data_IF_046456390129
#
_entry.id   IF_046456390129
#
_cell.length_a   1.000
_cell.length_b   1.000
_cell.length_c   1.000
_cell.angle_alpha   90.00
_cell.angle_beta   90.00
_cell.angle_gamma   90.00
#
_symmetry.space_group_name_H-M   'P 1'
#
loop_
_entity.id
_entity.type
_entity.pdbx_description
1 polymer ?
#
# COMPACT_ATOMS: atom_id res chain seq x y z
N UNK A 1 -7.14 8.73 14.39
CA UNK A 1 -6.35 9.91 14.74
C UNK A 1 -7.16 11.27 13.86
N UNK A 2 -8.06 12.21 14.71
CA UNK A 2 -8.81 12.90 14.10
C UNK A 2 -8.00 13.98 14.16
N UNK A 3 -7.77 14.63 13.10
CA UNK A 3 -7.23 15.98 12.56
C UNK A 3 -7.60 16.91 14.03
N UNK A 4 -6.52 17.65 14.44
CA UNK A 4 -6.48 18.57 15.13
C UNK A 4 -6.58 19.64 14.68
N UNK A 5 -8.22 20.26 14.66
CA UNK A 5 -8.40 21.37 14.43
C UNK A 5 -8.76 23.26 15.42
N UNK A 6 -8.36 23.74 15.02
CA UNK A 6 -9.16 25.00 15.92
C UNK A 6 -10.24 25.76 15.02
N UNK A 7 -11.04 26.25 16.19
CA UNK A 7 -12.71 26.42 15.84
C UNK A 7 -12.43 27.77 14.81
N UNK A 8 -13.27 27.72 14.09
CA UNK A 8 -13.60 28.58 12.57
C UNK A 8 -14.21 29.63 13.22
N UNK A 9 -14.15 31.00 12.88
CA UNK A 9 -14.75 32.74 13.08
C UNK A 9 -15.74 32.21 12.65
N UNK A 10 -16.82 32.67 13.16
CA UNK A 10 -18.71 32.73 12.88
C UNK A 10 -18.60 33.15 11.26
N UNK A 11 -17.78 33.96 10.83
CA UNK A 11 -17.71 34.40 9.69
C UNK A 11 -17.37 33.97 8.32
N UNK A 12 -16.84 32.97 8.95
CA UNK A 12 -15.95 31.99 8.48
C UNK A 12 -16.89 30.85 8.10
N UNK A 13 -17.76 30.48 8.97
CA UNK A 13 -18.65 29.53 8.69
C UNK A 13 -19.93 29.27 8.10
N UNK A 14 -20.35 31.16 7.22
CA UNK A 14 -21.38 30.89 6.63
C UNK A 14 -20.47 31.03 5.23
N UNK A 15 -19.44 30.90 4.61
CA UNK A 15 -18.63 30.96 3.33
C UNK A 15 -18.60 29.18 3.36
N UNK A 16 -18.51 28.24 4.73
CA UNK A 16 -18.03 26.79 4.19
C UNK A 16 -19.02 25.97 3.35
N UNK A 17 -18.78 25.34 2.15
CA UNK A 17 -19.47 24.54 1.76
C UNK A 17 -18.70 23.29 2.27
N UNK A 18 -19.82 22.13 2.26
CA UNK A 18 -19.18 20.42 2.50
C UNK A 18 -19.20 20.14 1.16
N UNK A 19 -17.76 19.53 0.56
CA UNK A 19 -17.44 18.91 -0.78
C UNK A 19 -17.97 17.20 -1.06
N UNK A 20 -18.79 17.00 0.11
CA UNK A 20 -18.92 15.31 -0.12
C UNK A 20 -17.77 14.46 0.41
N UNK A 21 -17.55 13.22 0.21
CA UNK A 21 -17.03 12.75 0.57
C UNK A 21 -16.92 12.00 -0.99
N UNK A 22 -15.54 11.53 -1.48
CA UNK A 22 -15.33 10.58 -2.67
C UNK A 22 -16.10 9.55 -3.00
N UNK A 23 -16.92 8.56 -3.91
CA UNK A 23 -17.37 7.56 -3.87
C UNK A 23 -16.37 6.71 -4.62
N UNK A 24 -16.52 5.59 -3.98
CA UNK A 24 -15.99 4.41 -3.82
C UNK A 24 -15.45 4.26 -5.55
N UNK A 25 -16.42 4.62 -6.51
CA UNK A 25 -16.07 4.42 -7.79
C UNK A 25 -15.08 4.94 -8.40
N UNK A 26 -15.00 6.42 -8.14
CA UNK A 26 -14.07 7.33 -8.81
C UNK A 26 -13.03 7.18 -7.66
N UNK A 27 -13.01 6.76 -6.75
CA UNK A 27 -11.36 6.57 -5.74
C UNK A 27 -11.00 5.61 -6.42
N UNK A 28 -11.71 4.22 -6.83
CA UNK A 28 -11.23 3.20 -7.86
C UNK A 28 -10.86 3.71 -9.00
N UNK A 29 -10.98 4.77 -9.75
CA UNK A 29 -10.87 5.21 -10.63
C UNK A 29 -9.50 5.72 -10.64
N UNK A 30 -9.35 6.80 -9.57
CA UNK A 30 -8.13 7.27 -9.56
C UNK A 30 -7.28 6.90 -9.14
N UNK A 31 -7.39 5.67 -8.04
CA UNK A 31 -6.59 4.58 -8.29
C UNK A 31 -5.80 3.94 -9.56
N UNK A 32 -6.72 3.12 -10.50
CA UNK A 32 -6.44 2.71 -11.78
C UNK A 32 -5.33 4.12 -12.16
N UNK A 33 -5.57 5.36 -12.65
CA UNK A 33 -5.26 6.50 -13.13
C UNK A 33 -4.19 6.48 -13.01
N UNK A 34 -4.00 6.37 -11.76
CA UNK A 34 -2.09 6.65 -10.64
C UNK A 34 -1.69 5.58 -10.87
N UNK A 35 -2.02 4.38 -11.03
CA UNK A 35 -1.35 3.10 -11.54
C UNK A 35 -0.76 3.13 -13.45
N UNK A 36 -1.54 3.49 -13.81
CA UNK A 36 -1.31 3.97 -15.30
C UNK A 36 -0.26 4.62 -15.72
N UNK A 37 -0.01 5.70 -14.91
CA UNK A 37 0.59 6.64 -14.99
C UNK A 37 2.08 6.47 -14.53
N UNK A 38 2.22 5.04 -13.65
CA UNK A 38 3.57 4.00 -12.98
C UNK A 38 4.61 3.77 -14.49
N UNK A 39 3.49 3.38 -15.70
CA UNK A 39 4.14 2.46 -15.91
C UNK A 39 5.43 3.03 -17.06
N UNK A 40 5.42 4.19 -17.11
CA UNK A 40 6.56 4.86 -17.62
C UNK A 40 7.67 5.28 -17.32
N UNK A 41 7.67 5.12 -15.51
CA UNK A 41 8.56 4.51 -14.71
C UNK A 41 8.92 3.32 -14.68
N UNK A 42 8.53 2.41 -15.41
CA UNK A 42 9.30 0.73 -15.23
C UNK A 42 10.19 0.65 -16.41
N UNK A 43 10.95 -0.52 -16.42
CA UNK A 43 11.61 -1.19 -17.37
C UNK A 43 11.22 -1.61 -18.58
N UNK A 44 10.84 -1.44 -19.55
CA UNK A 44 10.42 -2.14 -20.92
C UNK A 44 9.96 -3.42 -20.81
N UNK A 45 10.69 -4.27 -19.92
CA UNK A 45 10.82 -5.46 -19.84
C UNK A 45 9.47 -5.79 -19.12
N UNK A 46 9.40 -5.01 -17.96
CA UNK A 46 8.28 -5.50 -17.07
C UNK A 46 6.82 -5.30 -17.80
N UNK A 47 6.69 -3.67 -18.37
CA UNK A 47 5.56 -3.41 -19.05
C UNK A 47 4.55 -3.88 -19.60
N UNK A 48 4.69 -4.97 -19.82
CA UNK A 48 4.20 -5.92 -20.37
C UNK A 48 3.53 -6.91 -19.48
N UNK A 49 4.19 -7.22 -18.94
CA UNK A 49 3.36 -8.23 -17.54
C UNK A 49 2.60 -6.89 -16.63
N UNK A 50 3.13 -5.69 -16.59
CA UNK A 50 2.33 -4.92 -15.60
C UNK A 50 0.81 -4.65 -16.24
N UNK A 51 1.08 -4.43 -17.68
CA UNK A 51 0.09 -3.76 -18.10
C UNK A 51 -1.44 -5.03 -17.76
N UNK A 52 -1.05 -5.97 -17.91
CA UNK A 52 -1.83 -7.44 -17.86
C UNK A 52 -2.46 -7.80 -16.38
N UNK A 53 -1.73 -7.13 -15.33
CA UNK A 53 -1.83 -7.16 -13.74
C UNK A 53 -2.57 -5.47 -13.08
N UNK A 54 -2.80 -4.44 -13.99
CA UNK A 54 -3.19 -3.82 -13.83
C UNK A 54 -4.92 -3.60 -12.95
N UNK A 55 -5.70 -4.46 -13.31
CA UNK A 55 -6.42 -4.88 -12.69
C UNK A 55 -6.65 -5.22 -11.33
N UNK A 56 -5.97 -6.34 -11.06
CA UNK A 56 -5.21 -6.47 -9.95
C UNK A 56 -4.43 -5.71 -9.13
N UNK A 57 -4.13 -5.10 -9.08
CA UNK A 57 -2.78 -4.17 -8.68
C UNK A 57 -4.09 -3.11 -7.92
N UNK A 58 -4.80 -2.84 -8.49
CA UNK A 58 -5.86 -1.97 -8.81
C UNK A 58 -6.97 -2.23 -7.36
N UNK A 59 -7.69 -3.53 -7.76
CA UNK A 59 -8.14 -3.97 -6.49
C UNK A 59 -7.78 -4.34 -5.18
N UNK A 60 -6.30 -4.91 -5.26
CA UNK A 60 -5.45 -4.76 -3.93
C UNK A 60 -5.49 -3.80 -2.96
N UNK A 61 -4.88 -2.82 -4.14
CA UNK A 61 -4.80 -1.48 -3.49
C UNK A 61 -6.31 -0.80 -2.75
N UNK A 62 -7.34 -1.07 -3.61
CA UNK A 62 -8.46 -1.03 -2.82
C UNK A 62 -8.80 -1.57 -1.98
N UNK A 63 -8.49 -2.50 -1.97
CA UNK A 63 -8.87 -3.91 -0.87
C UNK A 63 -8.43 -3.45 0.59
N UNK A 64 -7.07 -2.76 -0.20
CA UNK A 64 -6.17 -2.47 1.33
C UNK A 64 -7.01 -0.98 1.43
N UNK A 65 -7.21 -0.09 1.37
CA UNK A 65 -7.21 1.30 1.97
C UNK A 65 -8.99 1.28 2.58
N UNK A 66 -9.96 0.52 1.71
CA UNK A 66 -11.20 -0.23 2.76
C UNK A 66 -11.02 -1.15 3.70
N UNK A 67 -10.33 -1.81 3.76
CA UNK A 67 -9.55 -2.34 4.73
C UNK A 67 -9.04 -1.46 6.13
N UNK A 68 -8.17 -0.62 5.89
CA UNK A 68 -7.80 -0.06 7.26
C UNK A 68 -8.85 1.29 7.59
N UNK A 69 -9.37 1.32 6.28
CA UNK A 69 -10.30 2.13 6.60
C UNK A 69 -11.84 2.19 7.71
N UNK A 70 -12.16 0.96 7.42
CA UNK A 70 -13.06 -0.05 8.46
C UNK A 70 -12.27 -1.11 9.76
N UNK A 71 -11.22 -1.00 10.00
CA UNK A 71 -10.55 -1.23 11.00
C UNK A 71 -9.88 0.02 12.07
N UNK A 72 -9.42 0.50 11.49
CA UNK A 72 -9.14 1.94 12.07
C UNK A 72 -9.96 3.02 12.31
N UNK A 73 -11.26 2.81 12.03
CA UNK A 73 -12.67 3.60 12.10
C UNK A 73 -12.37 4.51 12.49
N UNK A 74 -11.66 5.67 11.67
CA UNK A 74 -11.36 6.88 10.92
C UNK A 74 -11.20 7.07 9.37
N UNK A 75 -12.21 7.73 8.98
CA UNK A 75 -12.35 8.04 7.42
C UNK A 75 -11.03 9.15 7.04
N UNK A 76 -10.21 9.49 7.96
CA UNK A 76 -9.72 10.43 7.23
C UNK A 76 -8.19 9.46 7.30
N UNK A 77 -8.36 8.49 7.87
CA UNK A 77 -6.64 7.75 7.95
C UNK A 77 -6.43 6.73 6.27
N UNK A 78 -6.67 6.87 5.91
CA UNK A 78 -6.35 6.56 4.46
C UNK A 78 -6.72 7.06 2.85
N UNK A 79 -6.12 7.84 2.57
CA UNK A 79 -6.32 8.84 1.39
C UNK A 79 -5.40 8.37 -0.01
N UNK A 80 -5.72 8.45 -1.14
CA UNK A 80 -4.87 8.62 -2.07
C UNK A 80 -3.39 8.91 -2.19
N UNK A 81 -3.11 9.50 -1.14
CA UNK A 81 -1.67 9.84 -0.60
C UNK A 81 -1.39 8.47 -0.50
N UNK A 82 -1.84 7.84 0.78
CA UNK A 82 -1.37 6.42 0.74
C UNK A 82 -1.16 5.36 -0.34
N UNK A 83 -2.03 5.84 -1.23
CA UNK A 83 -1.97 4.91 -2.56
C UNK A 83 -0.47 5.40 -3.76
N UNK A 84 -0.65 6.61 -3.20
CA UNK A 84 0.72 7.20 -4.10
C UNK A 84 2.17 6.80 -3.13
N UNK A 85 2.18 7.00 -1.87
CA UNK A 85 3.13 6.24 -1.12
C UNK A 85 3.58 4.87 -2.26
N UNK A 86 2.68 4.06 -1.67
CA UNK A 86 2.49 2.53 -2.23
C UNK A 86 3.06 2.57 -3.36
N UNK A 87 2.61 2.90 -4.82
CA UNK A 87 2.88 3.02 -5.72
C UNK A 87 4.34 3.41 -5.77
N UNK A 88 5.06 4.74 -5.03
CA UNK A 88 6.36 5.09 -4.74
C UNK A 88 7.11 3.83 -4.66
N UNK A 89 6.82 3.07 -3.69
CA UNK A 89 7.60 2.09 -3.11
C UNK A 89 7.26 0.46 -4.00
N UNK A 90 6.47 0.75 -4.74
CA UNK A 90 6.17 -0.59 -5.91
C UNK A 90 6.89 -0.02 -6.93
N UNK A 91 7.12 0.98 -7.24
CA UNK A 91 7.99 1.07 -8.48
C UNK A 91 9.62 0.84 -7.99
N UNK A 92 10.10 1.57 -7.44
CA UNK A 92 11.39 1.65 -6.35
C UNK A 92 12.13 0.07 -6.20
N UNK A 93 10.82 -0.23 -5.77
CA UNK A 93 11.30 -2.24 -5.67
C UNK A 93 11.70 -2.76 -7.30
N UNK A 94 10.47 -2.49 -7.72
CA UNK A 94 10.34 -3.07 -9.38
C UNK A 94 12.22 -2.83 -10.35
N UNK A 95 12.18 -1.50 -10.16
CA UNK A 95 13.52 -1.03 -10.51
C UNK A 95 14.85 -1.64 -9.87
N UNK A 96 15.05 -1.30 -8.48
CA UNK A 96 16.08 -1.86 -7.76
C UNK A 96 16.25 -2.73 -7.29
N UNK A 97 15.14 -3.95 -7.38
CA UNK A 97 15.32 -5.56 -6.13
C UNK A 97 14.71 -6.26 -7.13
N UNK A 98 15.36 -6.75 -7.81
CA UNK A 98 14.99 -7.49 -8.88
C UNK A 98 15.30 -9.09 -8.12
N UNK A 99 14.83 -9.78 -7.51
CA UNK A 99 15.06 -11.45 -7.57
C UNK A 99 14.71 -12.03 -8.88
N UNK A 100 16.08 -12.53 -8.99
CA UNK A 100 15.32 -14.00 -10.22
C UNK A 100 14.52 -14.65 -9.91
N UNK A 101 13.45 -14.05 -10.62
CA UNK A 101 12.08 -14.57 -10.63
C UNK A 101 11.43 -14.03 -11.91
N UNK A 102 10.05 -14.55 -12.00
CA UNK A 102 9.74 -14.30 -13.33
C UNK A 102 8.80 -12.88 -13.39
N UNK A 103 8.56 -12.01 -13.96
CA UNK A 103 8.61 -10.35 -13.97
C UNK A 103 7.01 -10.43 -13.22
N UNK A 104 6.16 -11.52 -13.21
CA UNK A 104 4.91 -11.85 -12.35
C UNK A 104 5.02 -11.41 -11.29
N UNK A 105 5.81 -12.67 -10.52
CA UNK A 105 6.41 -12.67 -9.29
C UNK A 105 7.24 -11.95 -8.52
N UNK A 106 8.18 -10.57 -9.40
CA UNK A 106 8.54 -9.39 -9.29
C UNK A 106 7.58 -8.49 -8.96
N UNK A 107 6.44 -8.43 -9.97
CA UNK A 107 4.86 -7.58 -9.33
C UNK A 107 4.54 -7.78 -8.10
N UNK A 108 3.87 -9.30 -7.77
CA UNK A 108 3.62 -9.67 -7.18
C UNK A 108 4.06 -9.18 -5.35
N UNK A 109 5.50 -9.39 -5.60
CA UNK A 109 6.18 -9.27 -4.51
C UNK A 109 6.79 -7.50 -3.95
N UNK A 110 6.62 -6.99 -5.27
CA UNK A 110 6.67 -5.72 -5.37
C UNK A 110 5.48 -4.51 -4.31
N UNK A 111 4.50 -5.80 -4.98
CA UNK A 111 3.00 -4.90 -4.19
C UNK A 111 2.78 -4.98 -2.81
N UNK A 112 3.29 -6.91 -2.90
CA UNK A 112 3.10 -7.03 -1.37
C UNK A 112 4.28 -6.46 -0.37
N UNK A 113 5.30 -5.88 -0.83
CA UNK A 113 6.12 -5.30 0.41
C UNK A 113 6.02 -3.85 0.07
N UNK A 114 5.08 -3.03 -0.47
CA UNK A 114 4.66 -2.04 -0.64
C UNK A 114 3.59 -1.85 0.03
N UNK A 115 2.58 -2.76 0.52
CA UNK A 115 1.42 -2.64 1.03
C UNK A 115 1.65 -2.94 2.49
N UNK A 116 2.76 -3.61 2.66
CA UNK A 116 3.34 -4.00 4.17
C UNK A 116 3.83 -2.76 4.25
N UNK A 117 4.78 -2.14 4.37
CA UNK A 117 5.24 -0.60 4.54
C UNK A 117 3.59 0.09 4.40
N UNK A 118 2.71 0.53 3.64
CA UNK A 118 1.83 1.45 3.79
C UNK A 118 0.24 1.23 4.65
N UNK A 119 -0.08 -0.25 4.63
CA UNK A 119 -1.23 -0.38 5.39
C UNK A 119 -1.29 -1.69 6.36
N UNK A 120 -0.26 -2.65 5.98
CA UNK A 120 -0.03 -3.99 7.11
C UNK A 120 0.25 -3.34 8.35
N UNK A 121 1.74 -2.65 8.10
CA UNK A 121 2.18 -2.88 9.91
C UNK A 121 1.40 -1.50 10.62
N UNK A 122 0.73 -0.53 10.02
CA UNK A 122 -0.28 -0.10 11.11
C UNK A 122 -1.41 -0.41 11.69
N UNK A 123 -1.48 -2.22 11.27
CA UNK A 123 -2.93 -2.54 11.93
C UNK A 123 -2.39 -3.55 13.27
N UNK A 124 -3.30 -3.84 14.08
CA UNK A 124 -2.84 -4.23 15.17
C UNK A 124 -2.24 -5.87 14.87
N UNK A 125 -1.81 -7.22 15.39
CA UNK A 125 -1.83 -8.09 15.53
C UNK A 125 -3.05 -9.10 14.90
N UNK A 126 -4.56 -9.02 15.35
CA UNK A 126 -5.33 -9.94 14.66
C UNK A 126 -5.76 -8.97 13.51
N UNK A 127 -5.77 -7.81 13.20
CA UNK A 127 -6.36 -7.48 12.43
C UNK A 127 -5.07 -7.47 10.78
N UNK A 128 -4.17 -7.73 11.34
CA UNK A 128 -3.18 -8.26 10.27
C UNK A 128 -3.37 -9.57 9.92
N UNK A 129 -3.94 -10.51 10.55
CA UNK A 129 -4.24 -11.87 10.21
C UNK A 129 -5.41 -11.71 9.50
N UNK A 130 -6.47 -10.96 9.48
CA UNK A 130 -7.43 -10.59 8.84
C UNK A 130 -7.09 -10.21 7.30
N UNK A 131 -6.45 -9.45 7.64
CA UNK A 131 -5.71 -8.40 6.54
C UNK A 131 -4.87 -9.60 5.62
N UNK A 132 -4.17 -10.35 5.72
CA UNK A 132 -3.43 -11.24 4.95
C UNK A 132 -4.65 -12.81 4.57
N UNK A 133 -5.89 -12.43 5.00
CA UNK A 133 -6.72 -13.20 4.40
C UNK A 133 -7.63 -12.58 3.25
N UNK A 134 -7.96 -11.12 3.15
CA UNK A 134 -8.62 -10.18 2.54
C UNK A 134 -7.56 -10.22 1.02
N UNK A 135 -6.31 -9.94 1.29
CA UNK A 135 -5.25 -9.84 0.09
C UNK A 135 -4.85 -11.25 -0.79
N UNK A 136 -5.77 -11.04 -1.68
CA UNK A 136 -5.54 -12.34 -2.98
C UNK A 136 -4.33 -12.35 -3.33
N UNK A 137 -3.20 -13.56 -2.90
CA UNK A 137 -2.43 -13.84 -4.15
C UNK A 137 -1.98 -14.62 -4.79
N UNK A 138 -1.69 -14.98 -5.77
CA UNK A 138 -1.50 -16.34 -6.47
C UNK A 138 -0.46 -16.91 -5.86
N UNK A 139 -0.32 -18.39 -5.85
CA UNK A 139 0.68 -19.32 -5.44
C UNK A 139 1.21 -18.90 -3.87
N UNK A 140 1.11 -18.29 -3.30
CA UNK A 140 1.45 -17.91 -1.81
C UNK A 140 0.52 -17.17 -0.88
N UNK A 141 0.98 -16.70 -0.42
CA UNK A 141 0.18 -15.80 1.02
C UNK A 141 0.47 -14.13 1.29
N UNK A 142 0.09 -13.35 1.74
CA UNK A 142 0.38 -12.31 2.29
C UNK A 142 1.90 -12.11 2.88
N UNK A 143 1.20 -13.09 4.45
CA UNK A 143 2.46 -12.82 5.25
C UNK A 143 3.64 -13.65 4.82
N UNK A 144 3.79 -15.01 4.04
CA UNK A 144 4.93 -15.30 4.35
C UNK A 144 5.54 -14.37 2.87
N UNK A 145 5.23 -13.72 1.89
CA UNK A 145 6.15 -13.04 0.91
C UNK A 145 6.94 -11.96 2.09
N UNK A 146 6.09 -11.24 2.65
CA UNK A 146 6.18 -10.06 3.45
C UNK A 146 7.27 -10.51 5.03
N UNK A 147 6.81 -11.42 5.06
CA UNK A 147 7.68 -11.62 6.54
C UNK A 147 9.31 -12.14 6.10
N UNK A 148 9.27 -12.88 4.83
CA UNK A 148 10.58 -13.28 4.15
C UNK A 148 11.32 -12.60 4.02
N UNK A 149 10.99 -11.10 3.05
CA UNK A 149 11.54 -10.00 2.89
C UNK A 149 11.68 -8.96 4.34
N UNK A 150 11.33 -8.90 5.29
CA UNK A 150 11.47 -8.75 6.57
C UNK A 150 12.92 -9.72 7.09
N UNK A 151 12.97 -10.90 7.27
CA UNK A 151 14.04 -11.60 7.78
C UNK A 151 14.92 -11.30 6.79
N UNK A 152 14.78 -11.29 5.44
CA UNK A 152 16.44 -11.15 4.50
C UNK A 152 16.66 -9.80 4.96
N UNK A 153 15.76 -8.76 5.01
CA UNK A 153 16.81 -7.21 5.41
C UNK A 153 17.26 -7.14 6.93
N UNK A 154 16.00 -7.78 7.69
CA UNK A 154 16.92 -8.62 9.35
C UNK A 154 18.24 -8.85 9.10
N UNK A 155 18.42 -9.63 8.22
CA UNK A 155 19.58 -10.58 8.17
C UNK A 155 21.07 -9.52 7.50
N UNK A 156 20.71 -8.69 6.58
CA UNK A 156 21.68 -7.83 6.13
C UNK A 156 22.25 -6.71 7.15
N UNK A 157 21.61 -6.66 8.16
CA UNK A 157 22.06 -5.53 9.42
C UNK A 157 23.09 -6.68 10.18
N UNK A 158 24.02 -6.31 10.04
CA UNK A 158 25.49 -6.50 10.88
C UNK A 158 24.78 -6.05 12.30
N UNK A 159 24.41 -7.22 13.60
CA UNK A 159 24.16 -6.50 14.61
C UNK A 159 25.73 -5.99 15.90
N UNK A 160 25.90 -4.87 16.25
CA UNK A 160 26.96 -4.49 16.89
C UNK A 160 27.03 -5.58 18.13
N UNK A 161 28.39 -6.23 18.34
CA UNK A 161 28.32 -7.38 19.23
C UNK A 161 27.80 -6.35 20.36
N UNK A 162 26.91 -6.77 21.27
CA UNK A 162 26.26 -6.57 22.90
C UNK A 162 25.51 -5.96 22.71
N UNK A 163 24.41 -6.17 21.56
CA UNK A 163 22.98 -5.82 22.30
C UNK A 163 22.27 -7.47 22.66
N UNK A 164 21.78 -7.38 23.81
CA UNK A 164 20.74 -8.55 23.98
C UNK A 164 19.40 -7.91 24.37
N UNK A 165 18.90 -8.44 23.49
CA UNK A 165 17.15 -8.07 23.20
C UNK A 165 16.65 -9.20 24.87
N UNK A 166 16.35 -8.52 25.67
CA UNK A 166 16.00 -9.58 27.43
C UNK A 166 14.60 -9.43 26.73
#
# INVERSE_FOLDING_TARGET
>A
YVYRVSPLCESIKLHIWQFGSLPSSDERQYILEMIKKRKNELDPSIQEVFEKELITITDQLCISQEFVRQKLQDVAVVSLRDVERCLTFFVWILNHFCRQATFFEQIQHALVVSMGLCYYFRLNKNDRIQYSVAIKIKNTTFKNILYEEVDRLCKIFSYPSGTFFL
#
